data_IF_705894876984
#
_entry.id   IF_705894876984
#
_cell.length_a   1.000
_cell.length_b   1.000
_cell.length_c   1.000
_cell.angle_alpha   90.00
_cell.angle_beta   90.00
_cell.angle_gamma   90.00
#
_symmetry.space_group_name_H-M   'P 1'
#
loop_
_entity.id
_entity.type
_entity.pdbx_description
1 polymer ?
#
# COMPACT_ATOMS: atom_id res chain seq x y z
N UNK A 1 25.62 1.15 30.39
CA UNK A 1 24.44 1.29 30.64
C UNK A 1 24.39 2.46 29.52
N UNK A 2 23.54 2.47 28.15
CA UNK A 2 22.99 3.80 27.93
C UNK A 2 21.53 3.06 27.15
N UNK A 3 21.10 3.01 27.98
CA UNK A 3 19.38 2.40 27.03
C UNK A 3 19.23 3.47 25.90
N UNK A 4 18.73 2.93 25.02
CA UNK A 4 18.04 3.94 23.58
C UNK A 4 17.11 2.72 22.89
N UNK A 5 16.14 2.72 23.67
CA UNK A 5 15.03 2.18 22.95
C UNK A 5 14.34 2.96 21.59
N UNK A 6 15.06 2.88 20.58
CA UNK A 6 14.45 3.42 19.40
C UNK A 6 13.84 2.30 19.35
N UNK A 7 12.48 2.33 18.99
CA UNK A 7 11.09 1.51 18.13
C UNK A 7 11.77 1.66 16.66
N UNK A 8 12.73 0.65 15.87
CA UNK A 8 12.94 0.40 14.49
C UNK A 8 11.66 -0.01 13.98
N UNK A 9 10.69 1.05 13.50
CA UNK A 9 10.22 1.24 12.06
C UNK A 9 11.13 0.65 11.46
N UNK A 10 11.44 -0.71 11.49
CA UNK A 10 12.23 -1.01 10.52
C UNK A 10 11.57 -1.30 9.49
N UNK A 11 11.75 -0.11 8.67
CA UNK A 11 11.12 0.20 7.16
C UNK A 11 11.99 -0.58 6.04
N UNK A 12 11.34 -2.19 6.09
CA UNK A 12 11.80 -3.64 5.82
C UNK A 12 11.65 -3.23 4.31
N UNK A 13 12.53 -3.69 3.54
CA UNK A 13 11.65 -3.91 2.04
C UNK A 13 10.03 -4.86 1.73
N UNK A 14 9.49 -4.84 2.67
CA UNK A 14 8.32 -5.40 2.91
C UNK A 14 7.43 -4.31 2.60
N UNK A 15 7.49 -3.23 3.55
CA UNK A 15 6.46 -1.84 3.45
C UNK A 15 6.91 -1.10 2.49
N UNK A 16 7.88 -0.70 2.24
CA UNK A 16 8.29 0.05 0.87
C UNK A 16 8.19 -0.49 -0.40
N UNK A 17 7.38 -2.01 -0.21
CA UNK A 17 7.43 -2.91 -1.94
C UNK A 17 5.75 -2.69 -1.61
N UNK A 18 5.21 -3.05 -0.52
CA UNK A 18 4.12 -2.74 -0.71
C UNK A 18 3.17 -0.97 -0.84
N UNK A 19 3.92 -0.19 -0.37
CA UNK A 19 3.77 1.54 -1.12
C UNK A 19 3.82 0.93 -2.08
N UNK A 20 4.90 0.69 -2.90
CA UNK A 20 5.26 0.38 -3.97
C UNK A 20 3.83 0.27 -5.07
N UNK A 21 3.86 -1.15 -4.55
CA UNK A 21 2.73 -1.98 -5.01
C UNK A 21 1.11 -1.11 -4.55
N UNK A 22 0.71 -0.60 -4.09
CA UNK A 22 -0.18 0.64 -3.89
C UNK A 22 -0.54 2.02 -4.43
N UNK A 23 1.23 2.68 -4.63
CA UNK A 23 1.39 3.34 -5.61
C UNK A 23 0.64 3.00 -6.96
N UNK A 24 1.62 1.61 -7.50
CA UNK A 24 1.01 0.93 -8.78
C UNK A 24 -0.74 0.88 -9.27
N UNK A 25 -1.31 0.24 -7.93
CA UNK A 25 -2.52 0.01 -8.11
C UNK A 25 -3.24 1.31 -8.28
N UNK A 26 -2.92 2.24 -7.38
CA UNK A 26 -3.64 3.46 -7.43
C UNK A 26 -3.61 4.72 -9.06
N UNK A 27 -2.45 4.31 -9.50
CA UNK A 27 -2.61 4.37 -10.87
C UNK A 27 -3.19 3.90 -11.93
N UNK A 28 -3.36 2.71 -12.04
CA UNK A 28 -4.10 2.13 -12.59
C UNK A 28 -5.52 2.29 -12.31
N UNK A 29 -6.38 2.53 -11.22
CA UNK A 29 -7.25 3.07 -11.21
C UNK A 29 -7.74 4.64 -11.74
N UNK A 30 -6.91 5.13 -11.85
CA UNK A 30 -6.50 6.07 -12.82
C UNK A 30 -6.59 6.05 -14.50
N UNK A 31 -6.48 4.96 -15.15
CA UNK A 31 -6.42 4.43 -16.42
C UNK A 31 -8.47 4.47 -16.62
N UNK A 32 -7.84 5.92 -17.95
CA UNK A 32 -9.50 5.61 -18.60
C UNK A 32 -10.07 4.80 -18.99
N UNK A 33 -9.23 3.77 -19.13
CA UNK A 33 -10.24 2.47 -20.44
C UNK A 33 -10.32 1.18 -19.03
N UNK A 34 -10.40 1.86 -17.87
CA UNK A 34 -10.44 0.92 -16.86
C UNK A 34 -12.18 0.82 -16.70
N UNK A 35 -12.81 -0.92 -17.04
CA UNK A 35 -13.96 -1.15 -16.56
C UNK A 35 -14.68 -0.76 -15.31
N UNK A 36 -15.93 -0.88 -15.15
CA UNK A 36 -16.45 -0.14 -13.58
C UNK A 36 -16.32 -1.75 -12.76
N UNK A 37 -16.03 -3.12 -13.44
CA UNK A 37 -15.92 -4.06 -12.76
C UNK A 37 -14.14 -3.77 -12.33
N UNK A 38 -13.64 -3.57 -13.02
CA UNK A 38 -12.03 -3.33 -13.12
C UNK A 38 -11.73 -2.46 -11.97
N UNK A 39 -12.41 -1.31 -12.17
CA UNK A 39 -12.29 -0.54 -11.18
C UNK A 39 -12.66 -0.48 -9.32
N UNK A 40 -13.91 -1.51 -9.44
CA UNK A 40 -14.20 -1.99 -8.16
C UNK A 40 -12.92 -3.00 -7.52
N UNK A 41 -12.75 -4.16 -8.38
CA UNK A 41 -11.75 -4.60 -7.61
C UNK A 41 -10.53 -4.16 -7.12
N UNK A 42 -10.06 -2.83 -8.69
CA UNK A 42 -8.61 -2.55 -7.71
C UNK A 42 -8.94 -1.54 -6.50
N UNK A 43 -10.14 -0.79 -6.11
CA UNK A 43 -10.75 -0.15 -5.17
C UNK A 43 -10.54 -1.01 -3.95
N UNK A 44 -11.32 -1.91 -3.50
CA UNK A 44 -11.47 -3.33 -2.81
C UNK A 44 -9.88 -3.92 -2.50
N UNK A 45 -8.74 -3.77 -3.77
CA UNK A 45 -7.59 -4.35 -3.44
C UNK A 45 -7.09 -3.20 -2.33
N UNK A 46 -7.15 -1.84 -2.95
CA UNK A 46 -6.08 -1.10 -2.53
C UNK A 46 -6.43 -0.80 -1.49
N UNK A 47 -8.32 -0.50 -0.49
CA UNK A 47 -8.43 -0.27 0.55
C UNK A 47 -8.47 -1.59 1.23
N UNK A 48 -8.21 -2.83 0.97
CA UNK A 48 -7.61 -4.01 1.49
C UNK A 48 -6.24 -3.86 1.94
N UNK A 49 -5.03 -3.48 1.13
CA UNK A 49 -3.35 -3.20 1.27
C UNK A 49 -3.82 -2.28 2.53
N UNK A 50 -4.38 -0.97 2.46
CA UNK A 50 -4.30 0.14 3.05
C UNK A 50 -4.95 0.16 4.65
N UNK A 51 -5.31 -1.03 4.58
CA UNK A 51 -5.75 -1.48 6.12
C UNK A 51 -4.53 -2.46 6.86
N UNK A 52 -4.10 -3.75 5.95
CA UNK A 52 -2.36 -3.98 5.86
C UNK A 52 -1.58 -3.44 6.60
N UNK A 53 -1.66 -2.24 5.83
CA UNK A 53 -0.25 -1.08 6.23
C UNK A 53 -0.55 -0.11 7.73
N UNK A 54 -1.70 -0.22 7.99
CA UNK A 54 -1.87 0.27 9.22
C UNK A 54 -2.67 2.26 8.52
N UNK A 55 -2.42 2.20 7.40
CA UNK A 55 -3.06 3.41 6.91
C UNK A 55 -4.66 3.68 6.95
#
# INVERSE_FOLDING_TARGET
MTDSTVPSYVYTCTEYRQEMILLALRRKLLLPDLSEEERRQLAEEITRMERELGM
#
